data_IF_429272330588
#
_entry.id   IF_429272330588
#
_cell.length_a   1.000
_cell.length_b   1.000
_cell.length_c   1.000
_cell.angle_alpha   90.00
_cell.angle_beta   90.00
_cell.angle_gamma   90.00
#
_symmetry.space_group_name_H-M   'P 1'
#
loop_
_entity.id
_entity.type
_entity.pdbx_description
1 polymer ?
#
# COMPACT_ATOMS: atom_id res chain seq x y z
N UNK A 1 -1.11 1.18 -2.00
CA UNK A 1 -1.10 2.12 -1.46
C UNK A 1 -1.45 1.47 0.13
N UNK A 2 -0.65 0.60 0.15
CA UNK A 2 -0.78 -0.31 1.70
C UNK A 2 0.48 0.35 2.88
N UNK A 3 0.77 1.53 2.60
CA UNK A 3 2.32 2.37 3.19
C UNK A 3 2.35 3.42 3.99
N UNK A 4 0.68 4.02 3.70
CA UNK A 4 0.09 5.24 4.91
C UNK A 4 -0.45 4.31 5.65
N UNK A 5 -0.20 5.05 6.96
CA UNK A 5 -0.49 4.58 8.30
C UNK A 5 -1.64 5.15 8.99
N UNK A 6 -1.53 6.71 8.43
CA UNK A 6 -2.19 7.97 9.25
C UNK A 6 -1.11 9.35 8.72
N UNK A 7 -1.99 10.28 8.66
CA UNK A 7 -2.06 11.88 8.57
C UNK A 7 -2.67 12.61 9.16
N UNK A 8 -2.05 13.86 9.45
CA UNK A 8 -3.02 15.30 10.65
C UNK A 8 -4.09 15.35 9.81
N UNK A 9 -5.08 15.97 10.68
CA UNK A 9 -6.40 16.20 10.02
C UNK A 9 -6.69 16.96 9.60
N UNK A 10 -5.86 18.18 9.50
CA UNK A 10 -5.85 19.42 8.69
C UNK A 10 -5.17 19.28 7.65
N UNK A 11 -4.35 18.17 6.90
CA UNK A 11 -3.74 18.09 5.48
C UNK A 11 -4.80 17.60 4.64
N UNK A 12 -5.17 18.10 3.40
CA UNK A 12 -5.87 17.80 2.04
C UNK A 12 -5.12 16.21 1.39
N UNK A 13 -5.97 15.24 1.06
CA UNK A 13 -6.09 13.99 0.60
C UNK A 13 -7.03 13.80 -0.22
N UNK A 14 -5.44 13.03 -1.51
CA UNK A 14 -6.58 13.07 -3.04
C UNK A 14 -5.78 11.43 -2.91
N UNK A 15 -7.37 10.68 -3.81
CA UNK A 15 -6.09 8.86 -4.01
C UNK A 15 -6.70 9.29 -5.88
N UNK A 16 -5.57 9.01 -6.52
CA UNK A 16 -5.70 9.29 -8.21
C UNK A 16 -5.32 7.91 -8.54
N UNK A 17 -5.83 7.26 -9.66
CA UNK A 17 -5.29 6.07 -10.84
C UNK A 17 -4.45 7.48 -11.06
N UNK A 18 -3.03 6.43 -11.37
CA UNK A 18 -2.21 6.62 -12.02
C UNK A 18 -1.71 6.20 -13.78
N UNK A 19 -2.18 6.91 -14.80
CA UNK A 19 -2.36 6.60 -16.46
C UNK A 19 -3.47 5.60 -16.62
N UNK A 20 -3.51 5.73 -17.89
CA UNK A 20 -4.05 4.80 -18.33
C UNK A 20 -4.30 3.16 -17.91
N UNK A 21 -5.14 2.25 -18.68
CA UNK A 21 -5.21 1.14 -18.38
C UNK A 21 -3.61 0.32 -18.66
N UNK A 22 -2.62 0.66 -19.46
CA UNK A 22 -1.52 0.37 -19.11
C UNK A 22 -0.29 0.60 -18.19
N UNK A 23 -0.71 1.61 -17.34
CA UNK A 23 0.16 2.41 -16.54
C UNK A 23 -0.37 1.40 -14.96
N UNK A 24 -1.59 1.11 -14.82
CA UNK A 24 -2.26 0.33 -13.35
C UNK A 24 -1.46 -0.83 -13.38
N UNK A 25 -1.31 -1.77 -14.69
CA UNK A 25 -0.90 -2.87 -14.87
C UNK A 25 0.71 -3.25 -14.69
N UNK A 26 0.99 -2.01 -14.93
CA UNK A 26 2.79 -2.10 -14.69
C UNK A 26 3.14 -2.19 -13.13
N UNK A 27 2.44 -1.04 -12.53
CA UNK A 27 2.80 -1.07 -11.09
C UNK A 27 2.64 -1.72 -10.15
N UNK A 28 1.41 -2.66 -10.20
CA UNK A 28 0.45 -3.37 -9.22
C UNK A 28 0.07 -3.12 -8.37
N UNK A 29 -0.37 -1.69 -8.20
CA UNK A 29 -0.59 -0.90 -7.21
C UNK A 29 -2.01 0.02 -7.50
N UNK A 30 -1.44 0.80 -8.78
CA UNK A 30 -2.78 1.53 -9.99
C UNK A 30 -3.22 2.76 -9.19
N UNK A 31 -2.72 3.33 -8.08
CA UNK A 31 -3.31 4.52 -6.96
C UNK A 31 -2.22 4.97 -6.63
N UNK A 32 -2.10 6.39 -6.60
CA UNK A 32 -1.04 7.62 -5.90
C UNK A 32 -2.33 8.27 -5.10
N UNK A 33 -1.45 8.71 -3.79
CA UNK A 33 -2.23 9.30 -2.64
C UNK A 33 -1.57 10.60 -2.66
N UNK A 34 -1.99 11.90 -3.34
CA UNK A 34 -1.12 12.95 -3.04
C UNK A 34 -1.87 13.66 -1.69
N UNK A 35 -0.73 14.37 -0.56
CA UNK A 35 -0.96 15.07 -0.08
C UNK A 35 -0.68 16.18 0.40
N UNK A 36 -1.60 17.52 1.02
CA UNK A 36 -1.00 18.71 0.75
C UNK A 36 -1.41 19.76 2.10
N UNK A 37 -0.43 20.50 2.51
CA UNK A 37 -0.44 20.88 3.51
C UNK A 37 0.66 20.90 4.74
N UNK A 38 0.66 21.71 5.39
CA UNK A 38 1.43 21.33 6.29
C UNK A 38 0.82 20.18 7.88
N UNK A 39 1.77 19.36 7.76
CA UNK A 39 0.95 18.08 8.69
C UNK A 39 2.62 16.67 9.58
N UNK A 40 1.72 15.68 9.49
CA UNK A 40 2.57 15.12 9.89
C UNK A 40 2.28 13.54 9.20
N UNK A 41 2.71 13.19 7.83
CA UNK A 41 2.27 11.71 7.39
C UNK A 41 3.12 10.77 8.01
N UNK A 42 2.52 9.96 8.12
CA UNK A 42 3.04 8.54 9.34
C UNK A 42 2.85 7.73 8.00
N UNK A 43 4.05 6.98 7.74
CA UNK A 43 4.65 5.58 6.99
C UNK A 43 5.28 4.62 7.01
N UNK A 44 4.67 3.52 6.73
CA UNK A 44 5.70 2.45 6.82
C UNK A 44 6.64 1.40 6.15
N UNK A 45 7.67 1.27 6.21
CA UNK A 45 8.51 0.95 5.21
C UNK A 45 8.52 -0.69 4.81
N UNK A 46 7.26 -1.52 5.59
CA UNK A 46 6.73 -2.80 4.85
C UNK A 46 5.12 -2.84 5.42
N UNK A 47 5.23 -3.53 4.25
CA UNK A 47 3.72 -3.77 4.15
C UNK A 47 3.44 -5.27 4.66
N UNK A 48 2.66 -5.32 6.03
CA UNK A 48 2.53 -6.38 6.84
C UNK A 48 1.70 -7.63 5.96
N UNK A 49 0.80 -7.12 4.58
CA UNK A 49 -0.08 -8.48 3.77
C UNK A 49 1.20 -8.93 2.56
N UNK A 50 2.06 -8.01 2.12
CA UNK A 50 3.42 -8.38 1.26
C UNK A 50 4.16 -9.25 2.18
N UNK A 51 4.44 -9.37 3.58
CA UNK A 51 5.19 -10.19 4.02
C UNK A 51 4.81 -11.14 4.32
N UNK A 52 3.98 -11.45 4.89
CA UNK A 52 2.92 -13.06 5.31
C UNK A 52 2.95 -13.41 3.85
N UNK A 53 1.88 -13.08 2.67
CA UNK A 53 2.14 -13.66 1.46
C UNK A 53 3.42 -13.94 1.04
N UNK A 54 4.37 -13.58 1.37
CA UNK A 54 5.83 -14.33 0.94
C UNK A 54 6.25 -14.86 2.08
N UNK A 55 6.16 -14.70 3.35
CA UNK A 55 6.04 -16.04 4.54
C UNK A 55 5.46 -17.02 4.53
N UNK A 56 4.21 -17.06 3.60
CA UNK A 56 3.65 -18.39 3.66
C UNK A 56 3.60 -19.16 2.90
N UNK A 57 4.88 -18.77 1.85
CA UNK A 57 5.90 -19.85 0.83
C UNK A 57 6.65 -20.90 1.83
N UNK A 58 6.99 -20.54 3.43
CA UNK A 58 7.91 -21.43 3.92
C UNK A 58 7.09 -21.75 5.18
N UNK A 59 5.82 -21.51 5.05
CA UNK A 59 4.95 -21.84 6.44
C UNK A 59 4.69 -23.45 6.29
N UNK A 60 4.77 -24.44 7.17
CA UNK A 60 4.39 -25.66 6.78
C UNK A 60 3.30 -26.17 6.51
N UNK A 61 2.52 -26.49 5.19
CA UNK A 61 1.11 -27.28 4.26
C UNK A 61 0.66 -27.97 5.99
N UNK A 62 -0.38 -27.88 6.27
CA UNK A 62 -1.07 -28.60 6.74
C UNK A 62 -1.52 -29.56 5.83
N UNK A 63 -1.31 -30.62 5.87
CA UNK A 63 -1.62 -32.23 5.32
C UNK A 63 -3.06 -32.23 5.64
N UNK A 64 -3.48 -32.19 5.05
CA UNK A 64 -4.95 -32.57 6.05
C UNK A 64 -4.84 -33.77 6.11
N UNK A 65 -4.92 -34.90 6.89
CA UNK A 65 -5.18 -36.50 6.67
C UNK A 65 -6.60 -36.49 6.89
#
# INVERSE_FOLDING_TARGET
SGHIVGFSDNMDFKVRRVGGLKSTLLSGEGLVSDFTGPGKLLIQTRHFGAFARQLVRYLPQQQHR
#
